data_IF_181579204225
#
_entry.id   IF_181579204225
#
_cell.length_a   1.000
_cell.length_b   1.000
_cell.length_c   1.000
_cell.angle_alpha   90.00
_cell.angle_beta   90.00
_cell.angle_gamma   90.00
#
_symmetry.space_group_name_H-M   'P 1'
#
loop_
_entity.id
_entity.type
_entity.pdbx_description
1 polymer ?
#
# COMPACT_ATOMS: atom_id res chain seq x y z
N UNK A 1 -50.34 -7.47 -10.04
CA UNK A 1 -48.70 -7.56 -10.55
C UNK A 1 -47.87 -6.42 -10.54
N UNK A 2 -47.01 -6.79 -9.18
CA UNK A 2 -45.82 -6.40 -8.62
C UNK A 2 -44.53 -7.10 -10.11
N UNK A 3 -44.24 -5.63 -11.50
CA UNK A 3 -42.99 -6.37 -12.35
C UNK A 3 -42.05 -5.90 -11.36
N UNK A 4 -41.11 -6.81 -10.40
CA UNK A 4 -39.70 -6.99 -10.25
C UNK A 4 -39.03 -6.01 -11.25
N UNK A 5 -38.34 -5.17 -11.08
CA UNK A 5 -37.23 -4.64 -11.68
C UNK A 5 -36.16 -5.42 -11.47
N UNK A 6 -35.51 -5.94 -12.84
CA UNK A 6 -34.32 -6.87 -12.57
C UNK A 6 -33.09 -5.87 -12.26
N UNK A 7 -33.06 -5.80 -11.29
CA UNK A 7 -31.02 -5.74 -10.54
C UNK A 7 -30.45 -6.09 -12.04
N UNK A 8 -30.22 -5.09 -13.18
CA UNK A 8 -28.99 -5.08 -13.78
C UNK A 8 -28.10 -5.47 -13.07
N UNK A 9 -26.75 -5.96 -12.79
CA UNK A 9 -25.55 -6.43 -12.66
C UNK A 9 -25.61 -4.76 -12.99
N UNK A 10 -25.18 -3.71 -13.15
CA UNK A 10 -24.58 -2.54 -13.95
C UNK A 10 -22.83 -2.91 -13.38
N UNK A 11 -22.31 -3.25 -14.02
CA UNK A 11 -20.60 -3.90 -14.01
C UNK A 11 -20.37 -2.28 -14.51
N UNK A 12 -20.01 -1.71 -13.53
CA UNK A 12 -18.80 -0.91 -13.75
C UNK A 12 -17.70 -1.15 -14.74
N UNK A 13 -17.33 0.09 -15.18
CA UNK A 13 -16.02 0.31 -16.50
C UNK A 13 -14.80 -0.47 -15.27
N UNK A 14 -14.22 -1.16 -15.86
CA UNK A 14 -12.57 -1.43 -15.25
C UNK A 14 -11.92 -1.97 -16.80
N UNK A 15 -10.80 -0.91 -16.65
CA UNK A 15 -9.68 -0.70 -17.88
C UNK A 15 -8.71 -1.62 -17.18
N UNK A 16 -8.00 -2.64 -17.89
CA UNK A 16 -6.86 -3.22 -17.39
C UNK A 16 -5.82 -2.53 -18.24
N UNK A 17 -4.44 -2.64 -17.18
CA UNK A 17 -3.27 -2.50 -17.57
C UNK A 17 -3.13 -1.65 -18.75
N UNK A 18 -2.58 -0.12 -18.27
CA UNK A 18 -2.40 1.11 -19.04
C UNK A 18 -0.60 0.60 -19.39
N UNK A 19 -0.09 0.72 -20.21
CA UNK A 19 1.38 0.56 -20.84
C UNK A 19 1.75 1.74 -21.17
N UNK A 20 3.23 2.30 -21.81
CA UNK A 20 3.31 3.48 -22.53
C UNK A 20 3.66 2.41 -23.98
N UNK A 21 3.02 3.63 -25.21
CA UNK A 21 3.18 3.22 -26.23
C UNK A 21 3.65 4.22 -27.16
N UNK A 22 4.12 3.99 -28.18
CA UNK A 22 3.93 5.21 -29.09
C UNK A 22 2.33 4.89 -30.53
N UNK A 23 1.51 6.07 -30.81
CA UNK A 23 0.48 6.19 -31.09
C UNK A 23 0.76 6.12 -32.92
N UNK A 24 0.59 5.75 -33.86
CA UNK A 24 0.71 6.22 -35.39
C UNK A 24 0.30 7.57 -35.24
N UNK A 25 1.27 8.24 -36.66
CA UNK A 25 0.51 9.93 -35.96
C UNK A 25 -0.07 10.51 -36.67
N UNK A 26 -1.03 9.97 -37.02
CA UNK A 26 -2.86 10.34 -37.12
C UNK A 26 -3.50 10.06 -36.61
N UNK A 27 -3.05 8.82 -35.61
CA UNK A 27 -4.26 8.56 -34.12
C UNK A 27 -3.52 9.25 -33.05
N UNK A 28 -2.44 9.93 -33.33
CA UNK A 28 -1.95 10.19 -31.88
C UNK A 28 -3.09 11.12 -31.11
N UNK A 29 -3.78 11.79 -30.23
CA UNK A 29 -4.34 12.63 -29.69
C UNK A 29 -3.13 13.95 -29.24
N UNK A 30 -2.24 13.81 -29.02
CA UNK A 30 -1.18 15.01 -28.46
C UNK A 30 0.17 14.34 -29.37
N UNK A 31 0.29 14.97 -30.36
CA UNK A 31 1.76 15.32 -30.66
C UNK A 31 2.82 15.28 -29.81
N UNK A 32 3.85 14.49 -29.93
CA UNK A 32 4.88 14.38 -29.11
C UNK A 32 4.42 14.17 -27.27
N UNK A 33 3.12 14.21 -27.28
CA UNK A 33 2.83 13.59 -25.81
C UNK A 33 3.54 12.11 -25.48
N UNK A 34 3.57 12.04 -24.34
CA UNK A 34 3.26 10.73 -24.02
C UNK A 34 1.98 9.88 -23.83
N UNK A 35 1.48 8.85 -24.87
CA UNK A 35 0.72 7.98 -24.72
C UNK A 35 0.51 6.64 -23.87
N UNK A 36 -0.87 5.98 -23.39
CA UNK A 36 -0.87 4.58 -22.63
C UNK A 36 -1.63 4.13 -23.33
N UNK A 37 -1.08 2.82 -23.99
CA UNK A 37 -2.92 1.62 -23.75
C UNK A 37 -2.90 0.72 -22.72
N UNK A 38 -4.23 -0.02 -22.88
CA UNK A 38 -4.55 -0.78 -21.91
C UNK A 38 -4.17 -2.11 -22.67
N UNK A 39 -4.36 -3.27 -21.65
CA UNK A 39 -3.85 -4.44 -22.70
C UNK A 39 -5.24 -5.40 -23.50
N UNK A 40 -5.83 -4.79 -23.23
CA UNK A 40 -6.74 -4.76 -24.92
C UNK A 40 -6.70 -3.54 -25.60
N UNK A 41 -6.07 -2.91 -25.74
CA UNK A 41 -5.68 -2.23 -27.07
C UNK A 41 -6.57 -0.56 -27.27
N UNK A 42 -6.86 -0.24 -26.23
CA UNK A 42 -7.79 1.32 -25.82
C UNK A 42 -6.33 2.40 -24.93
N UNK A 43 -6.53 2.98 -26.00
CA UNK A 43 -5.74 4.53 -25.94
C UNK A 43 -6.51 5.44 -24.27
N UNK A 44 -5.45 5.71 -23.66
CA UNK A 44 -6.52 6.30 -22.40
C UNK A 44 -6.91 7.50 -22.63
N UNK A 45 -6.23 8.53 -22.91
CA UNK A 45 -7.13 9.94 -23.55
C UNK A 45 -8.52 9.29 -24.11
N UNK A 46 -9.16 8.36 -25.09
CA UNK A 46 -9.67 8.05 -25.64
C UNK A 46 -11.00 7.45 -24.45
N UNK A 47 -10.58 6.75 -23.52
CA UNK A 47 -10.77 6.44 -22.95
C UNK A 47 -11.33 7.20 -21.62
N UNK A 48 -11.22 8.10 -21.58
CA UNK A 48 -11.75 9.11 -20.43
C UNK A 48 -12.92 9.39 -20.43
N UNK A 49 -13.22 9.50 -21.65
CA UNK A 49 -14.84 9.92 -22.00
C UNK A 49 -15.81 8.67 -21.63
N UNK A 50 -15.56 7.46 -21.62
CA UNK A 50 -16.20 6.09 -21.12
C UNK A 50 -16.49 6.42 -19.91
N UNK A 51 -16.03 7.33 -18.39
CA UNK A 51 -16.19 7.22 -17.39
C UNK A 51 -17.43 8.29 -17.06
N UNK A 52 -18.34 8.02 -16.27
CA UNK A 52 -19.17 8.83 -15.80
C UNK A 52 -18.91 9.66 -14.91
N UNK A 53 -19.46 11.09 -14.33
CA UNK A 53 -19.02 12.52 -13.98
C UNK A 53 -19.46 11.97 -12.68
N UNK A 54 -20.27 11.57 -12.17
CA UNK A 54 -20.95 11.22 -10.82
C UNK A 54 -20.00 9.83 -9.70
N UNK A 55 -19.27 9.24 -10.34
CA UNK A 55 -18.67 7.86 -10.41
C UNK A 55 -17.63 8.52 -9.13
N UNK A 56 -16.97 7.33 -8.43
CA UNK A 56 -15.65 7.08 -8.06
C UNK A 56 -14.81 6.74 -9.45
N UNK A 57 -13.36 7.06 -9.50
CA UNK A 57 -12.70 6.49 -10.58
C UNK A 57 -11.38 6.15 -9.37
N UNK A 58 -10.85 4.82 -9.69
CA UNK A 58 -9.88 4.17 -8.80
C UNK A 58 -8.59 3.93 -9.75
N UNK A 59 -6.82 3.72 -9.61
CA UNK A 59 -6.18 3.30 -9.80
C UNK A 59 -5.67 2.13 -9.42
N UNK A 60 -5.51 1.29 -9.39
CA UNK A 60 -5.01 0.54 -8.71
C UNK A 60 -3.32 -0.60 -9.55
N UNK A 61 -2.51 -1.23 -8.86
CA UNK A 61 -1.36 -1.94 -9.03
C UNK A 61 -1.75 -3.49 -9.73
N UNK A 62 -0.49 -4.05 -10.01
CA UNK A 62 -0.78 -5.23 -10.12
C UNK A 62 -1.05 -5.94 -8.99
N UNK A 63 -1.19 -6.00 -7.80
CA UNK A 63 -1.69 -6.49 -6.23
C UNK A 63 -2.64 -6.15 -6.24
N UNK A 64 -3.73 -5.78 -7.06
CA UNK A 64 -5.00 -5.04 -7.13
C UNK A 64 -5.06 -4.12 -5.86
N UNK A 65 -3.79 -3.58 -5.25
CA UNK A 65 -3.93 -2.30 -4.57
C UNK A 65 -4.34 -1.03 -5.14
N UNK A 66 -4.96 -0.55 -4.21
CA UNK A 66 -6.05 0.84 -4.57
C UNK A 66 -4.44 1.96 -4.61
N UNK A 67 -4.10 2.85 -5.55
CA UNK A 67 -3.45 3.76 -5.56
C UNK A 67 -3.81 5.10 -5.13
N UNK A 68 -4.43 5.20 -5.95
CA UNK A 68 -5.49 6.70 -6.09
C UNK A 68 -6.93 6.27 -6.34
N UNK A 69 -7.81 7.41 -5.84
CA UNK A 69 -9.42 7.40 -5.58
C UNK A 69 -9.34 9.11 -5.95
N UNK A 70 -10.42 9.32 -7.34
CA UNK A 70 -10.67 10.34 -7.75
C UNK A 70 -11.92 10.90 -8.38
N UNK A 71 -12.98 11.63 -8.39
CA UNK A 71 -13.71 11.53 -9.20
C UNK A 71 -13.58 12.52 -10.59
N UNK A 72 -12.37 13.22 -10.98
CA UNK A 72 -12.00 13.58 -12.01
C UNK A 72 -11.10 12.60 -12.66
N UNK A 73 -11.52 12.35 -14.06
CA UNK A 73 -10.62 11.24 -14.59
C UNK A 73 -9.64 11.78 -15.49
N UNK A 74 -9.99 13.01 -15.66
CA UNK A 74 -8.38 13.86 -16.61
C UNK A 74 -6.96 13.86 -15.51
N UNK A 75 -7.36 14.11 -14.40
CA UNK A 75 -5.95 14.32 -14.08
C UNK A 75 -5.25 12.93 -13.59
N UNK A 76 -5.82 12.18 -14.24
CA UNK A 76 -4.85 10.01 -13.55
C UNK A 76 -3.65 10.44 -14.95
N UNK A 77 -3.22 9.97 -14.74
CA UNK A 77 -2.04 9.02 -15.59
C UNK A 77 -1.83 7.54 -15.14
N UNK A 78 -2.31 6.34 -15.43
CA UNK A 78 -2.21 4.99 -14.97
C UNK A 78 -0.98 4.33 -15.71
N UNK A 79 0.12 4.72 -15.83
CA UNK A 79 1.32 4.56 -16.45
C UNK A 79 1.66 3.04 -15.13
N UNK A 80 1.48 1.57 -16.01
CA UNK A 80 1.33 0.15 -15.28
C UNK A 80 0.41 0.00 -14.24
N UNK A 81 -0.60 1.19 -14.60
CA UNK A 81 -1.74 0.62 -13.65
C UNK A 81 -3.22 0.36 -14.52
N UNK A 82 -4.06 -0.52 -13.79
CA UNK A 82 -5.22 -0.33 -14.23
C UNK A 82 -6.06 0.70 -13.50
N UNK A 83 -7.35 1.11 -14.16
CA UNK A 83 -8.61 2.24 -14.06
C UNK A 83 -10.03 1.36 -14.18
N UNK A 84 -10.79 1.56 -12.92
CA UNK A 84 -11.74 1.28 -12.48
C UNK A 84 -13.02 2.37 -11.84
N UNK A 85 -13.93 2.26 -12.55
CA UNK A 85 -15.18 3.05 -11.91
C UNK A 85 -16.01 2.23 -10.99
N UNK A 86 -16.37 3.39 -9.93
CA UNK A 86 -17.27 2.61 -8.78
C UNK A 86 -18.37 3.48 -8.59
N UNK A 87 -19.47 3.21 -7.92
CA UNK A 87 -20.51 3.96 -7.45
C UNK A 87 -20.26 5.31 -6.49
N UNK A 88 -20.60 5.56 -6.10
CA UNK A 88 -19.99 6.89 -4.73
C UNK A 88 -20.87 6.26 -3.74
N UNK A 89 -20.53 5.51 -2.68
CA UNK A 89 -21.23 5.39 -2.10
C UNK A 89 -20.13 5.51 -0.54
N UNK A 90 -21.22 5.49 0.25
CA UNK A 90 -20.44 5.92 1.76
C UNK A 90 -19.19 4.28 1.81
N UNK A 91 -19.30 3.19 1.54
CA UNK A 91 -18.67 2.13 1.46
C UNK A 91 -17.47 1.98 0.73
N UNK A 92 -17.55 2.61 -0.34
CA UNK A 92 -16.11 3.10 -1.27
C UNK A 92 -15.74 3.70 -0.47
N UNK A 93 -16.19 5.19 -0.45
CA UNK A 93 -15.67 6.45 0.20
C UNK A 93 -14.79 5.91 1.97
N UNK A 94 -14.39 4.98 2.01
CA UNK A 94 -14.08 4.34 3.17
C UNK A 94 -12.36 4.05 2.98
N UNK A 95 -12.46 3.76 1.61
CA UNK A 95 -11.14 3.38 1.13
C UNK A 95 -9.92 4.89 1.06
N UNK A 96 -9.04 4.30 1.19
CA UNK A 96 -7.76 5.44 1.61
C UNK A 96 -7.00 4.80 0.70
N UNK A 97 -5.50 5.85 -0.18
CA UNK A 97 -4.37 5.67 -0.51
C UNK A 97 -3.09 5.04 -0.06
N UNK A 98 -3.14 4.92 1.21
CA UNK A 98 -2.52 4.05 2.55
C UNK A 98 -2.15 2.88 2.05
N UNK A 99 -2.41 2.33 0.91
CA UNK A 99 -2.09 0.85 0.87
C UNK A 99 -2.56 -0.15 1.74
N UNK A 100 -3.60 0.18 1.78
CA UNK A 100 -4.49 -1.00 3.05
C UNK A 100 -5.77 -1.37 2.53
N UNK A 101 -5.96 -0.98 1.26
CA UNK A 101 -7.02 -1.49 0.20
C UNK A 101 -7.10 -2.31 -0.96
N UNK A 102 -7.80 -3.25 -1.28
CA UNK A 102 -7.50 -3.53 -2.70
C UNK A 102 -8.62 -3.52 -3.54
N UNK A 103 -8.84 -3.36 -4.98
CA UNK A 103 -9.94 -3.98 -5.89
C UNK A 103 -10.55 -5.07 -6.50
N UNK A 104 -11.22 -6.32 -5.80
CA UNK A 104 -10.59 -7.18 -5.92
C UNK A 104 -12.57 -7.91 -6.40
N UNK A 105 -12.52 -8.12 -7.83
CA UNK A 105 -13.64 -8.91 -8.62
C UNK A 105 -15.01 -7.75 -8.53
N UNK A 106 -14.26 -6.34 -8.64
CA UNK A 106 -15.17 -5.26 -8.85
C UNK A 106 -15.47 -4.50 -7.65
N UNK A 107 -15.09 -5.10 -6.48
CA UNK A 107 -15.22 -4.24 -5.05
C UNK A 107 -13.75 -3.86 -4.19
N UNK A 108 -13.94 -3.06 -3.65
CA UNK A 108 -13.21 -1.91 -2.91
C UNK A 108 -13.12 -3.15 -1.15
N UNK A 109 -12.22 -4.17 -1.23
CA UNK A 109 -11.91 -4.52 -0.09
C UNK A 109 -10.87 -4.00 0.87
N UNK A 110 -10.85 -4.18 2.25
CA UNK A 110 -9.48 -4.64 3.30
C UNK A 110 -8.47 -5.42 2.22
N UNK A 111 -7.11 -5.25 2.24
CA UNK A 111 -6.08 -5.55 1.53
C UNK A 111 -5.81 -6.88 2.55
N UNK A 112 -5.69 -8.05 2.10
CA UNK A 112 -4.91 -9.10 2.70
C UNK A 112 -3.77 -9.37 2.13
N UNK A 113 -2.73 -8.96 2.72
CA UNK A 113 -1.44 -9.23 2.55
C UNK A 113 -1.10 -10.71 2.65
N UNK A 114 0.05 -11.25 1.42
CA UNK A 114 0.38 -12.60 1.57
C UNK A 114 1.50 -12.89 2.50
N UNK A 115 1.62 -13.99 3.19
CA UNK A 115 2.40 -14.56 3.85
C UNK A 115 3.59 -14.12 3.96
N UNK A 116 3.94 -13.76 2.79
CA UNK A 116 5.72 -13.20 2.24
C UNK A 116 5.62 -11.98 2.41
N UNK A 117 4.66 -11.37 1.86
CA UNK A 117 4.88 -9.73 2.62
C UNK A 117 4.04 -9.40 4.18
N UNK A 118 3.60 -10.44 4.59
CA UNK A 118 3.80 -10.21 6.15
C UNK A 118 5.05 -10.24 6.85
N UNK A 119 5.72 -11.41 6.17
CA UNK A 119 6.83 -12.05 6.73
C UNK A 119 8.74 -10.52 6.45
N UNK A 120 7.88 -10.38 5.49
CA UNK A 120 8.85 -8.97 4.84
C UNK A 120 8.38 -8.15 5.60
N UNK A 121 7.17 -7.84 6.35
CA UNK A 121 7.18 -6.34 7.35
C UNK A 121 7.98 -6.58 8.22
N UNK A 122 7.41 -7.90 9.05
CA UNK A 122 8.01 -8.48 10.26
C UNK A 122 9.82 -8.27 10.02
N UNK A 123 10.29 -9.17 9.13
CA UNK A 123 11.76 -8.69 8.96
C UNK A 123 11.97 -7.45 9.23
N UNK A 124 11.31 -6.38 8.13
CA UNK A 124 11.50 -4.75 8.65
C UNK A 124 11.21 -3.92 10.17
N UNK A 125 10.89 -4.54 10.43
CA UNK A 125 10.36 -4.31 12.01
C UNK A 125 11.24 -4.81 13.13
N UNK A 126 11.89 -6.10 12.88
CA UNK A 126 12.89 -7.00 13.46
C UNK A 126 14.20 -5.61 13.26
N UNK A 127 14.56 -5.42 11.83
CA UNK A 127 15.62 -4.78 11.91
C UNK A 127 15.42 -2.77 12.59
N UNK A 128 14.29 -2.58 12.54
CA UNK A 128 13.96 -1.18 13.02
C UNK A 128 14.53 -1.71 14.77
N UNK A 129 13.50 -2.48 15.46
CA UNK A 129 13.98 -2.99 16.84
C UNK A 129 15.39 -3.15 17.06
N UNK A 130 16.00 -3.98 16.52
CA UNK A 130 16.63 -4.09 16.87
C UNK A 130 18.45 -2.64 16.59
N UNK A 131 17.58 -1.79 15.96
CA UNK A 131 17.93 -0.63 15.26
C UNK A 131 18.36 0.67 16.63
N UNK A 132 17.23 0.33 16.95
CA UNK A 132 16.30 0.84 18.20
C UNK A 132 17.33 0.24 19.43
N UNK A 133 17.12 -0.95 19.86
CA UNK A 133 17.79 -1.30 20.87
C UNK A 133 19.61 -0.95 20.90
N UNK A 134 20.34 -1.32 19.57
CA UNK A 134 21.40 -0.71 19.38
C UNK A 134 21.69 0.62 19.89
N UNK A 135 20.72 1.82 19.37
CA UNK A 135 20.79 2.80 19.85
C UNK A 135 20.49 3.18 21.48
N UNK A 136 20.29 2.50 22.22
CA UNK A 136 20.26 2.66 23.01
C UNK A 136 21.23 1.88 24.41
N UNK A 137 21.59 0.94 23.81
CA UNK A 137 22.76 -0.06 24.28
C UNK A 137 24.03 1.03 23.95
N UNK A 138 24.43 1.24 23.21
CA UNK A 138 25.55 2.18 22.77
C UNK A 138 26.00 2.68 24.30
N UNK A 139 25.22 3.98 24.55
CA UNK A 139 26.06 4.97 25.42
C UNK A 139 25.99 3.97 26.92
N UNK A 140 25.09 3.39 26.72
CA UNK A 140 24.79 2.30 28.34
C UNK A 140 26.34 1.57 28.02
N UNK A 141 26.60 1.01 27.22
CA UNK A 141 27.95 0.08 27.34
C UNK A 141 28.71 0.90 27.63
N UNK A 142 29.18 2.39 26.57
CA UNK A 142 29.99 3.44 27.34
C UNK A 142 30.43 3.58 28.82
N UNK A 143 29.37 3.57 29.03
CA UNK A 143 29.21 4.48 30.55
C UNK A 143 30.13 3.45 31.51
N UNK A 144 29.36 2.14 31.41
CA UNK A 144 29.93 0.63 32.15
C UNK A 144 31.24 0.18 31.67
N UNK A 145 31.61 0.76 30.37
CA UNK A 145 33.33 0.65 30.20
C UNK A 145 34.14 1.44 30.29
N UNK A 146 33.51 2.60 30.71
CA UNK A 146 34.25 3.66 31.46
C UNK A 146 34.12 3.74 32.90
N UNK A 147 33.76 2.90 33.86
CA UNK A 147 33.39 2.74 34.96
C UNK A 147 32.97 3.95 35.90
N UNK A 148 32.21 4.89 34.91
CA UNK A 148 31.21 5.83 35.20
C UNK A 148 29.63 5.46 35.28
N UNK A 149 29.09 4.47 35.29
CA UNK A 149 27.47 4.09 34.75
C UNK A 149 27.33 4.09 36.33
N UNK A 150 26.37 4.71 36.58
CA UNK A 150 25.28 4.48 37.48
C UNK A 150 24.79 2.69 38.11
N UNK A 151 23.74 2.06 38.97
CA UNK A 151 23.11 1.25 39.02
C UNK A 151 22.14 1.15 38.08
N UNK A 152 21.21 2.19 37.74
CA UNK A 152 19.93 2.08 37.14
C UNK A 152 21.05 2.31 35.46
N UNK A 153 21.78 2.64 35.03
CA UNK A 153 22.51 2.58 33.91
C UNK A 153 22.76 0.99 33.42
N UNK A 154 23.11 0.03 34.47
CA UNK A 154 23.52 -0.80 34.33
C UNK A 154 22.10 -1.68 33.94
N UNK A 155 21.33 -1.42 35.35
CA UNK A 155 19.87 -2.26 35.19
C UNK A 155 19.43 -2.02 33.57
N UNK A 156 19.09 -0.84 32.78
CA UNK A 156 18.97 -0.55 31.31
C UNK A 156 19.79 -0.96 30.69
N UNK A 157 20.84 -0.92 30.89
CA UNK A 157 21.58 -1.87 29.85
C UNK A 157 21.48 -3.29 29.50
N UNK A 158 21.39 -4.25 30.74
CA UNK A 158 21.15 -5.40 31.21
C UNK A 158 19.19 -5.78 30.17
N UNK A 159 18.66 -5.10 30.64
CA UNK A 159 17.35 -5.01 30.06
C UNK A 159 17.10 -4.82 28.41
N UNK A 160 18.00 -3.94 27.66
CA UNK A 160 17.91 -3.53 26.51
C UNK A 160 18.97 -4.52 25.95
N UNK A 161 19.64 -5.17 26.27
CA UNK A 161 20.67 -6.66 25.89
C UNK A 161 20.00 -7.44 25.25
N UNK A 162 18.91 -8.15 27.10
CA UNK A 162 18.17 -8.69 26.68
C UNK A 162 17.00 -8.70 25.91
N UNK A 163 16.33 -7.50 25.42
CA UNK A 163 15.42 -6.78 25.11
C UNK A 163 15.55 -7.15 23.52
N UNK A 164 17.38 -6.74 22.90
CA UNK A 164 17.65 -7.16 21.63
C UNK A 164 18.17 -8.73 20.98
N UNK A 165 17.99 -9.60 22.02
CA UNK A 165 18.72 -11.17 22.01
C UNK A 165 16.88 -11.39 21.82
N UNK A 166 16.39 -11.47 22.32
CA UNK A 166 15.08 -11.79 22.47
C UNK A 166 14.20 -11.30 20.80
N UNK A 167 14.02 -9.91 20.39
CA UNK A 167 13.84 -9.75 19.12
C UNK A 167 14.39 -10.66 17.96
N UNK A 168 15.73 -10.29 17.79
CA UNK A 168 16.80 -11.18 17.07
C UNK A 168 16.39 -12.59 16.92
N UNK A 169 15.94 -12.97 18.13
CA UNK A 169 15.11 -14.65 17.76
C UNK A 169 13.46 -15.22 17.39
N UNK A 170 12.86 -13.66 17.61
CA UNK A 170 11.35 -13.52 17.31
C UNK A 170 11.56 -14.73 15.70
N UNK A 171 10.29 -15.23 15.70
CA UNK A 171 9.85 -15.84 14.03
C UNK A 171 9.48 -14.82 13.27
N UNK A 172 9.76 -14.31 12.12
CA UNK A 172 9.28 -13.46 11.46
C UNK A 172 7.79 -13.86 10.64
N UNK A 173 7.50 -15.38 10.38
CA UNK A 173 6.52 -15.93 10.00
C UNK A 173 5.36 -15.91 10.82
N UNK A 174 5.64 -15.69 11.80
CA UNK A 174 4.53 -15.60 13.22
C UNK A 174 5.02 -14.78 14.55
N UNK A 175 5.25 -13.33 14.31
CA UNK A 175 6.14 -12.80 15.15
C UNK A 175 5.07 -12.34 16.32
N UNK A 176 5.81 -12.93 18.14
CA UNK A 176 5.69 -12.41 18.92
C UNK A 176 6.60 -11.38 19.92
N UNK A 177 6.50 -9.96 19.62
CA UNK A 177 7.67 -9.15 19.94
C UNK A 177 7.42 -9.27 21.54
N UNK A 178 8.61 -9.05 21.69
CA UNK A 178 8.83 -8.61 23.25
C UNK A 178 8.51 -7.44 23.81
N UNK A 179 8.26 -6.97 24.92
CA UNK A 179 7.75 -5.86 24.79
C UNK A 179 9.16 -4.89 25.50
N UNK A 180 9.21 -3.46 24.83
CA UNK A 180 10.29 -2.78 24.95
C UNK A 180 10.79 -2.25 26.00
N UNK A 181 11.72 -2.17 26.39
CA UNK A 181 11.88 -1.67 27.88
C UNK A 181 11.66 -0.18 28.54
N UNK A 182 11.47 -0.61 29.53
CA UNK A 182 11.12 1.23 30.08
C UNK A 182 12.08 2.23 29.71
N UNK A 183 12.05 3.20 29.32
CA UNK A 183 12.99 4.22 29.12
C UNK A 183 13.32 5.15 30.13
N UNK A 184 12.30 4.94 31.22
CA UNK A 184 12.82 5.95 32.60
C UNK A 184 13.83 6.09 33.31
#
# INVERSE_FOLDING_TARGET
>A
MKVAKNKKNEQFLNIKKFIPYTPEPEEALFPGGAHLKSEDGQDWYKCQKLFSEDTLKITYDDNDVITCITRDISGLWPAGQSVAELPDTDENRRADISGGWQFKGGKVVQRVYSPEELRKKAEDEKVRRLAEAESAIAPLARAVKLNIATDEEIKRLEAWELYSVMVNRVDTASPDWPEVPDVA
#
